data_IF_705898226823
#
_entry.id   IF_705898226823
#
_cell.length_a   1.000
_cell.length_b   1.000
_cell.length_c   1.000
_cell.angle_alpha   90.00
_cell.angle_beta   90.00
_cell.angle_gamma   90.00
#
_symmetry.space_group_name_H-M   'P 1'
#
loop_
_entity.id
_entity.type
_entity.pdbx_description
1 polymer ?
#
# COMPACT_ATOMS: atom_id res chain seq x y z
N UNK A 1 -15.52 -5.66 1.07
CA UNK A 1 -15.17 -5.52 2.42
C UNK A 1 -14.89 -7.13 2.62
N UNK A 2 -13.51 -7.18 3.10
CA UNK A 2 -12.92 -8.41 3.54
C UNK A 2 -13.57 -8.41 5.15
N UNK A 3 -13.89 -9.74 5.60
CA UNK A 3 -14.20 -10.13 6.27
C UNK A 3 -13.09 -10.57 7.65
N UNK A 4 -12.15 -11.01 7.21
CA UNK A 4 -10.62 -11.41 7.75
C UNK A 4 -9.87 -11.07 6.50
N UNK A 5 -8.76 -11.11 7.33
CA UNK A 5 -7.33 -10.88 6.65
C UNK A 5 -6.71 -11.92 5.72
N UNK A 6 -7.24 -13.02 5.69
CA UNK A 6 -7.13 -14.13 5.36
C UNK A 6 -7.21 -14.05 3.93
N UNK A 7 -8.77 -13.70 3.96
CA UNK A 7 -9.17 -12.97 2.71
C UNK A 7 -8.57 -12.01 1.92
N UNK A 8 -8.28 -11.06 2.62
CA UNK A 8 -7.55 -9.88 2.38
C UNK A 8 -6.18 -10.31 1.28
N UNK A 9 -5.64 -11.14 2.51
CA UNK A 9 -4.17 -11.71 1.58
C UNK A 9 -4.33 -12.19 0.34
N UNK A 10 -5.18 -13.42 0.02
CA UNK A 10 -5.91 -14.05 -0.85
C UNK A 10 -6.20 -13.26 -2.26
N UNK A 11 -6.68 -11.99 -2.02
CA UNK A 11 -7.24 -11.54 -2.74
C UNK A 11 -6.13 -10.90 -3.15
N UNK A 12 -5.10 -9.83 -2.17
CA UNK A 12 -3.87 -9.15 -2.99
C UNK A 12 -3.03 -10.15 -3.83
N UNK A 13 -2.91 -11.75 -3.57
CA UNK A 13 -2.17 -12.62 -4.33
C UNK A 13 -2.88 -12.98 -5.59
N UNK A 14 -4.18 -13.02 -5.48
CA UNK A 14 -4.66 -13.20 -7.02
C UNK A 14 -4.84 -11.92 -7.75
N UNK A 15 -4.42 -10.85 -7.19
CA UNK A 15 -4.14 -9.56 -8.16
C UNK A 15 -2.79 -9.71 -8.07
N UNK A 16 -1.71 -9.96 -7.70
CA UNK A 16 -0.34 -10.00 -8.24
C UNK A 16 -0.11 -11.02 -8.99
N UNK A 17 -1.04 -12.42 -8.86
CA UNK A 17 -0.53 -13.43 -10.03
C UNK A 17 -1.32 -13.01 -11.28
N UNK A 18 -2.75 -12.16 -11.33
CA UNK A 18 -3.34 -11.75 -12.30
C UNK A 18 -2.49 -10.49 -13.25
N UNK A 19 -1.86 -9.78 -12.55
CA UNK A 19 -1.28 -8.63 -13.23
C UNK A 19 0.35 -8.99 -13.63
N UNK A 20 1.21 -10.01 -13.02
CA UNK A 20 2.27 -10.59 -12.88
C UNK A 20 3.25 -9.48 -12.21
N UNK A 21 2.55 -8.94 -11.12
CA UNK A 21 3.38 -7.94 -10.44
C UNK A 21 4.15 -8.77 -9.36
N UNK A 22 5.11 -7.76 -8.59
CA UNK A 22 6.47 -8.58 -8.34
C UNK A 22 5.85 -8.62 -6.59
N UNK A 23 5.76 -9.52 -5.96
CA UNK A 23 5.24 -10.05 -4.21
C UNK A 23 6.46 -9.44 -3.69
N UNK A 24 7.68 -9.24 -4.12
CA UNK A 24 8.80 -8.75 -3.09
C UNK A 24 8.53 -7.00 -2.62
N UNK A 25 8.45 -6.79 -4.17
CA UNK A 25 8.52 -5.00 -4.33
C UNK A 25 7.02 -4.54 -3.53
N UNK A 26 6.03 -5.46 -3.31
CA UNK A 26 4.93 -5.09 -2.54
C UNK A 26 5.15 -5.10 -1.06
N UNK A 27 6.11 -5.89 -0.87
CA UNK A 27 6.42 -6.14 0.91
C UNK A 27 7.74 -5.09 0.96
N UNK A 28 8.40 -4.81 0.12
CA UNK A 28 9.95 -3.66 0.14
C UNK A 28 9.89 -3.00 -0.72
N UNK A 29 10.25 -1.47 -0.23
CA UNK A 29 10.62 -0.51 -1.19
C UNK A 29 12.28 -0.84 -1.89
N UNK A 30 12.72 -1.83 -1.33
CA UNK A 30 14.37 -2.17 -1.39
C UNK A 30 14.63 -2.98 -2.87
N UNK A 31 15.20 -2.89 -3.82
CA UNK A 31 15.59 -4.89 -4.29
C UNK A 31 16.28 -5.73 -3.28
N UNK A 32 15.84 -6.73 -4.16
CA UNK A 32 16.20 -7.85 -3.02
C UNK A 32 17.70 -8.14 -3.53
N UNK A 33 18.38 -9.06 -2.72
CA UNK A 33 19.70 -9.84 -2.91
C UNK A 33 19.02 -11.03 -4.30
N UNK A 34 17.95 -11.82 -3.69
CA UNK A 34 17.39 -13.03 -3.77
C UNK A 34 15.84 -12.38 -4.65
N UNK A 35 15.79 -12.72 -5.85
CA UNK A 35 14.06 -12.82 -6.91
C UNK A 35 12.86 -13.41 -5.92
N UNK A 36 11.97 -12.31 -6.34
CA UNK A 36 11.17 -13.28 -5.09
C UNK A 36 10.37 -14.40 -6.13
N UNK A 37 9.69 -15.29 -5.23
CA UNK A 37 9.23 -16.44 -5.43
C UNK A 37 7.76 -16.54 -6.73
N UNK A 38 7.54 -15.18 -7.14
CA UNK A 38 6.56 -15.18 -8.02
C UNK A 38 7.55 -15.09 -9.23
N UNK A 39 8.58 -14.62 -9.42
CA UNK A 39 10.00 -14.62 -10.14
C UNK A 39 10.40 -15.83 -10.36
N UNK A 40 10.41 -16.91 -9.69
CA UNK A 40 10.64 -18.20 -9.73
C UNK A 40 9.81 -19.16 -11.05
N UNK A 41 8.68 -18.78 -10.22
CA UNK A 41 7.49 -19.68 -10.91
C UNK A 41 7.19 -18.84 -12.36
N UNK A 42 7.89 -17.96 -12.67
CA UNK A 42 7.72 -17.16 -14.25
C UNK A 42 6.24 -16.34 -14.00
N UNK A 43 5.69 -16.00 -12.74
CA UNK A 43 4.37 -14.92 -12.23
C UNK A 43 4.56 -13.68 -11.99
N UNK A 44 5.82 -13.17 -12.44
CA UNK A 44 6.37 -11.72 -12.64
C UNK A 44 7.28 -11.51 -13.03
N UNK A 45 7.64 -10.58 -13.32
CA UNK A 45 8.80 -10.10 -14.56
C UNK A 45 10.16 -9.72 -13.74
N UNK A 46 10.61 -9.56 -12.60
CA UNK A 46 11.27 -9.73 -12.02
C UNK A 46 12.22 -8.06 -11.89
N UNK A 47 11.71 -7.25 -11.63
CA UNK A 47 11.63 -5.83 -11.29
C UNK A 47 12.39 -5.93 -9.76
N UNK A 48 12.04 -6.81 -9.09
CA UNK A 48 12.51 -7.02 -7.70
C UNK A 48 14.83 -7.55 -7.98
N UNK A 49 14.47 -7.92 -9.08
CA UNK A 49 16.24 -8.91 -9.04
C UNK A 49 16.90 -7.55 -10.74
N UNK A 50 15.87 -6.71 -10.86
CA UNK A 50 16.55 -5.69 -12.26
C UNK A 50 16.39 -6.52 -13.22
N UNK A 51 15.23 -7.26 -13.51
CA UNK A 51 14.90 -7.73 -14.62
C UNK A 51 14.07 -7.16 -15.51
N UNK A 52 13.28 -6.37 -14.79
CA UNK A 52 12.31 -5.58 -15.58
C UNK A 52 12.92 -3.95 -14.83
N UNK A 53 11.87 -3.19 -15.41
CA UNK A 53 12.17 -1.93 -15.28
C UNK A 53 11.32 -1.23 -14.83
N UNK A 54 11.38 -0.13 -13.65
CA UNK A 54 10.31 0.28 -13.00
C UNK A 54 9.06 0.74 -13.94
N UNK A 55 9.37 1.17 -14.90
CA UNK A 55 8.13 1.79 -15.76
C UNK A 55 7.48 0.88 -16.34
N UNK A 56 8.10 -0.28 -16.99
CA UNK A 56 7.28 -1.09 -17.17
C UNK A 56 6.52 -1.83 -15.98
N UNK A 57 7.05 -2.10 -14.75
CA UNK A 57 6.63 -2.89 -13.48
C UNK A 57 5.39 -1.50 -13.77
N UNK A 58 5.36 -0.75 -13.71
CA UNK A 58 4.33 0.42 -13.10
C UNK A 58 3.07 1.01 -13.90
N UNK A 59 3.36 0.50 -15.02
CA UNK A 59 2.22 0.01 -16.03
C UNK A 59 1.25 -0.56 -15.73
N UNK A 60 1.51 -2.10 -15.24
CA UNK A 60 0.24 -2.71 -15.06
C UNK A 60 -0.01 -3.14 -13.66
N UNK A 61 1.01 -1.96 -12.89
CA UNK A 61 0.44 -2.15 -11.44
C UNK A 61 -0.73 -0.97 -11.51
N UNK A 62 -0.73 0.18 -12.48
CA UNK A 62 -1.81 1.14 -12.98
C UNK A 62 -2.86 0.42 -13.50
N UNK A 63 -2.56 -0.38 -14.19
CA UNK A 63 -3.78 -1.34 -14.83
C UNK A 63 -4.76 -1.78 -14.04
N UNK A 64 -3.79 -2.23 -12.98
CA UNK A 64 -4.54 -3.18 -11.34
C UNK A 64 -5.65 -2.43 -11.00
N UNK A 65 -4.92 -0.77 -10.99
CA UNK A 65 -5.41 0.10 -9.72
C UNK A 65 -6.68 0.36 -10.80
N UNK A 66 -6.80 0.60 -12.26
CA UNK A 66 -7.81 1.09 -12.25
C UNK A 66 -8.95 0.42 -13.02
N UNK A 67 -8.37 -1.14 -12.99
CA UNK A 67 -9.45 -2.62 -13.55
C UNK A 67 -10.17 -2.82 -12.36
N UNK A 68 -9.03 -2.66 -11.12
CA UNK A 68 -9.43 -3.31 -9.76
C UNK A 68 -10.22 -2.48 -8.76
N UNK A 69 -9.33 -1.33 -8.77
CA UNK A 69 -9.36 -0.68 -7.28
C UNK A 69 -10.05 0.71 -7.64
N UNK A 70 -11.35 0.62 -7.83
CA UNK A 70 -12.26 1.76 -7.51
C UNK A 70 -13.09 1.51 -6.82
N UNK A 71 -12.10 1.03 -5.27
CA UNK A 71 -13.04 0.89 -4.09
C UNK A 71 -13.15 1.65 -3.35
N UNK A 72 -12.15 2.70 -3.11
CA UNK A 72 -12.35 4.43 -2.57
C UNK A 72 -11.89 5.60 -3.88
N UNK A 73 -12.94 6.32 -4.16
CA UNK A 73 -12.92 6.98 -5.35
C UNK A 73 -12.47 8.19 -4.35
N UNK A 74 -12.39 8.33 -3.22
CA UNK A 74 -12.80 9.76 -2.38
C UNK A 74 -11.59 8.99 -0.71
N UNK A 75 -11.02 10.37 -0.75
CA UNK A 75 -9.60 10.45 0.82
C UNK A 75 -10.70 10.17 1.70
N UNK A 76 -10.05 9.38 2.50
CA UNK A 76 -10.90 9.04 3.78
C UNK A 76 -9.60 9.10 4.85
N UNK A 77 -10.15 8.65 6.22
CA UNK A 77 -9.70 8.62 7.21
C UNK A 77 -10.01 7.30 7.97
N UNK A 78 -9.70 6.31 8.78
CA UNK A 78 -10.14 5.08 9.04
C UNK A 78 -9.33 5.47 10.56
N UNK A 79 -10.27 5.77 11.98
CA UNK A 79 -9.75 6.30 13.23
C UNK A 79 -10.36 4.58 13.94
N UNK A 80 -9.25 4.48 14.56
CA UNK A 80 -9.17 3.53 15.29
C UNK A 80 -8.27 3.73 17.07
N UNK A 81 -8.68 2.75 17.68
CA UNK A 81 -8.04 3.08 19.11
C UNK A 81 -6.60 2.76 18.85
N UNK A 82 -5.91 3.90 19.70
CA UNK A 82 -4.65 3.90 19.45
C UNK A 82 -3.98 2.95 20.50
N UNK A 83 -2.88 2.77 20.88
CA UNK A 83 -1.58 2.02 21.48
C UNK A 83 -1.94 2.38 22.67
N UNK A 84 -3.06 3.54 23.32
CA UNK A 84 -3.09 3.47 24.61
C UNK A 84 -4.01 4.27 24.69
N UNK A 85 -4.89 4.31 25.81
CA UNK A 85 -6.22 4.57 25.56
C UNK A 85 -6.51 6.15 25.68
N UNK A 86 -5.56 6.78 25.88
CA UNK A 86 -5.41 8.58 25.77
C UNK A 86 -5.06 8.57 24.66
N UNK A 87 -4.78 7.95 23.32
CA UNK A 87 -4.26 7.79 21.76
C UNK A 87 -5.56 7.23 21.21
N UNK A 88 -5.64 7.89 19.77
CA UNK A 88 -6.56 7.35 18.85
C UNK A 88 -5.38 7.06 17.25
N UNK A 89 -5.63 6.15 16.80
CA UNK A 89 -4.98 5.62 15.83
C UNK A 89 -5.75 6.31 14.32
N UNK A 90 -4.67 6.27 13.25
CA UNK A 90 -5.63 6.63 12.11
C UNK A 90 -4.62 6.14 11.18
N UNK A 91 -5.40 5.53 9.86
CA UNK A 91 -5.08 5.57 8.54
C UNK A 91 -5.73 6.94 7.27
N UNK A 92 -4.28 7.44 7.01
CA UNK A 92 -4.84 8.24 5.99
C UNK A 92 -5.15 7.69 4.73
N UNK A 93 -6.29 7.61 4.07
CA UNK A 93 -6.19 6.61 2.35
C UNK A 93 -6.65 7.63 1.37
N UNK A 94 -5.51 7.98 0.41
CA UNK A 94 -5.79 9.16 -0.51
C UNK A 94 -5.66 8.75 -2.24
N UNK A 95 -6.86 8.51 -2.64
CA UNK A 95 -7.05 8.13 -3.83
C UNK A 95 -6.94 6.71 -3.67
N UNK A 96 -7.77 6.25 -2.81
CA UNK A 96 -7.72 4.99 -2.15
C UNK A 96 -6.62 4.05 -2.18
N UNK A 97 -5.27 4.62 -1.67
CA UNK A 97 -3.73 4.04 -1.07
C UNK A 97 -3.80 4.62 -0.18
N UNK A 98 -3.50 3.40 1.02
CA UNK A 98 -2.77 4.06 2.61
C UNK A 98 -1.80 5.21 1.95
N UNK A 99 -1.67 6.56 2.51
CA UNK A 99 -0.87 7.40 2.41
C UNK A 99 0.16 7.35 3.66
N UNK A 100 -0.71 7.00 4.55
CA UNK A 100 0.10 7.70 5.84
C UNK A 100 -0.48 7.00 7.22
N UNK A 101 0.24 6.70 8.12
CA UNK A 101 -0.31 6.25 9.47
C UNK A 101 0.22 7.12 10.90
N UNK A 102 -0.40 7.42 11.89
CA UNK A 102 -0.08 8.29 12.95
C UNK A 102 -1.51 7.95 13.79
N UNK A 103 -0.87 8.48 14.78
CA UNK A 103 -1.24 8.72 15.92
C UNK A 103 -2.00 10.44 17.05
N UNK A 104 -2.73 9.95 17.70
CA UNK A 104 -3.70 11.53 17.58
C UNK A 104 -3.77 11.42 19.53
N UNK A 105 -3.51 11.97 20.30
CA UNK A 105 -3.89 11.93 21.66
C UNK A 105 -5.40 13.06 21.85
N UNK A 106 -6.13 12.11 23.12
CA UNK A 106 -7.74 12.38 22.94
C UNK A 106 -7.88 13.53 23.35
N UNK A 107 -7.06 14.79 23.60
CA UNK A 107 -7.77 15.74 23.92
C UNK A 107 -7.48 16.57 22.38
N UNK A 108 -7.05 16.09 21.60
CA UNK A 108 -7.44 16.77 19.62
C UNK A 108 -8.83 16.46 19.72
N UNK A 109 -9.70 17.44 19.28
CA UNK A 109 -10.63 17.19 17.95
C UNK A 109 -10.06 16.94 17.02
N UNK A 110 -11.36 15.97 16.66
CA UNK A 110 -10.26 15.52 14.85
C UNK A 110 -9.79 16.39 13.99
N UNK A 111 -8.65 16.61 13.77
CA UNK A 111 -8.36 17.04 12.49
C UNK A 111 -8.57 17.31 11.38
N UNK A 112 -8.48 18.25 10.95
CA UNK A 112 -8.89 18.30 9.17
C UNK A 112 -7.99 17.69 8.30
N UNK A 113 -8.03 17.00 7.13
CA UNK A 113 -6.83 16.16 6.40
C UNK A 113 -5.42 16.66 6.37
N UNK A 114 -5.60 17.74 6.08
CA UNK A 114 -4.67 18.58 6.22
C UNK A 114 -3.56 18.73 7.45
N UNK A 115 -4.20 18.87 8.79
CA UNK A 115 -3.84 18.95 9.59
C UNK A 115 -3.13 17.42 10.47
N UNK A 116 -3.84 15.89 10.07
CA UNK A 116 -3.22 15.46 10.03
C UNK A 116 -1.76 15.01 9.79
N UNK A 117 -1.54 15.49 8.36
CA UNK A 117 -0.08 15.43 8.26
C UNK A 117 1.11 15.32 9.20
N UNK A 118 0.79 16.21 10.29
CA UNK A 118 1.64 17.00 11.71
C UNK A 118 1.84 15.66 12.39
N UNK A 119 0.84 14.79 12.27
CA UNK A 119 0.45 13.64 13.10
C UNK A 119 1.24 12.18 12.35
N UNK A 120 1.57 12.11 11.18
CA UNK A 120 2.21 11.03 11.08
C UNK A 120 3.60 10.27 11.49
N UNK A 121 3.22 9.01 11.71
CA UNK A 121 4.35 8.60 12.40
C UNK A 121 5.21 7.82 11.15
N UNK A 122 4.38 6.97 10.16
CA UNK A 122 4.90 6.24 8.75
C UNK A 122 3.58 6.77 7.87
N UNK A 123 4.68 7.22 6.85
CA UNK A 123 4.39 7.38 5.06
C UNK A 123 4.63 6.10 4.98
N UNK A 124 3.60 5.70 4.23
CA UNK A 124 3.40 4.25 3.23
C UNK A 124 2.70 4.59 2.29
N UNK A 125 3.24 5.48 1.27
CA UNK A 125 2.91 5.59 -0.16
C UNK A 125 3.21 4.59 -0.95
N UNK A 126 2.33 3.24 -1.07
CA UNK A 126 2.79 2.03 -1.89
C UNK A 126 3.61 2.11 -3.67
N UNK A 127 3.06 3.38 -4.09
CA UNK A 127 3.64 3.84 -5.25
C UNK A 127 5.11 3.64 -5.44
N UNK A 128 5.56 2.77 -6.20
CA UNK A 128 7.03 3.03 -6.86
C UNK A 128 7.24 4.40 -7.00
N UNK A 129 7.71 5.18 -6.26
CA UNK A 129 8.54 7.07 -7.16
C UNK A 129 9.45 6.34 -7.90
N UNK A 130 9.18 6.55 -9.36
CA UNK A 130 10.97 6.81 -10.41
C UNK A 130 11.79 7.49 -9.82
N UNK A 131 12.75 6.74 -9.26
CA UNK A 131 14.44 7.63 -8.75
C UNK A 131 14.13 9.23 -9.58
N UNK A 132 14.37 9.62 -8.68
CA UNK A 132 15.27 10.86 -8.77
C UNK A 132 16.79 10.36 -8.45
#
# INVERSE_FOLDING_TARGET
>A
MFTTVIRAKSFIRFLEEKYELCSGLAKSKQLFQSPCELYVVQKCHGVCAGKESIESYNLRFNEMIVCEWNIFGEDLVILDTGRHADEKSFVLIESGFCKALGFLTNHNAIPSIAELEKFITISRDLRIKPYD
#
